data_IF_461777713846
#
_entry.id   IF_461777713846
#
_cell.length_a   1.000
_cell.length_b   1.000
_cell.length_c   1.000
_cell.angle_alpha   90.00
_cell.angle_beta   90.00
_cell.angle_gamma   90.00
#
_symmetry.space_group_name_H-M   'P 1'
#
loop_
_entity.id
_entity.type
_entity.pdbx_description
1 polymer ?
#
# COMPACT_ATOMS: atom_id res chain seq x y z
N UNK A 1 -0.87 -23.97 -10.85
CA UNK A 1 -1.28 -22.72 -10.22
C UNK A 1 0.47 -21.88 -10.37
N UNK A 2 0.73 -21.90 -11.17
CA UNK A 2 1.59 -20.70 -11.03
C UNK A 2 1.72 -19.67 -10.36
N UNK A 3 2.83 -19.35 -8.97
CA UNK A 3 2.92 -17.90 -8.62
C UNK A 3 4.43 -16.81 -8.76
N UNK A 4 4.34 -15.98 -9.24
CA UNK A 4 5.22 -15.47 -9.85
C UNK A 4 5.96 -14.32 -7.92
N UNK A 5 7.03 -14.13 -8.31
CA UNK A 5 7.54 -13.25 -7.44
C UNK A 5 8.26 -12.42 -7.96
N UNK A 6 8.41 -11.19 -7.65
CA UNK A 6 9.20 -10.16 -8.27
C UNK A 6 9.86 -9.55 -7.02
N UNK A 7 11.52 -9.37 -7.33
CA UNK A 7 12.16 -8.97 -6.90
C UNK A 7 13.08 -7.31 -6.69
N UNK A 8 13.25 -6.29 -6.67
CA UNK A 8 13.81 -5.12 -6.80
C UNK A 8 15.03 -5.43 -6.43
N UNK A 9 16.32 -4.81 -7.11
CA UNK A 9 17.80 -4.53 -6.72
C UNK A 9 18.05 -3.61 -5.60
N UNK A 10 16.98 -2.95 -5.59
CA UNK A 10 17.11 -1.70 -4.37
C UNK A 10 15.85 -1.44 -3.58
N UNK A 11 15.75 -0.72 -2.42
CA UNK A 11 14.81 -0.93 -1.75
C UNK A 11 14.68 0.89 -2.17
N UNK A 12 13.31 1.25 -1.89
CA UNK A 12 13.25 2.80 -2.07
C UNK A 12 11.35 3.04 -2.60
N UNK A 13 11.44 4.30 -2.87
CA UNK A 13 10.18 4.98 -3.07
C UNK A 13 9.63 4.58 -4.58
N UNK A 14 10.77 4.39 -5.09
CA UNK A 14 10.54 4.66 -6.48
C UNK A 14 9.79 2.91 -7.28
N UNK A 15 9.69 2.03 -6.18
CA UNK A 15 9.00 0.63 -6.79
C UNK A 15 7.73 0.72 -6.09
N UNK A 16 7.32 1.74 -5.14
CA UNK A 16 5.81 2.05 -5.09
C UNK A 16 4.63 1.27 -6.18
N UNK A 17 4.94 2.25 -7.22
CA UNK A 17 3.86 1.85 -8.49
C UNK A 17 4.19 0.54 -8.89
N UNK A 18 5.29 -0.14 -8.63
CA UNK A 18 5.11 -1.93 -9.33
C UNK A 18 4.50 -2.53 -8.36
N UNK A 19 4.94 -2.14 -6.62
CA UNK A 19 3.93 -2.88 -6.00
C UNK A 19 2.52 -2.52 -6.31
N UNK A 20 2.46 -1.44 -6.26
CA UNK A 20 1.03 -1.60 -6.47
C UNK A 20 0.28 -2.25 -7.66
N UNK A 21 1.01 -1.87 -8.79
CA UNK A 21 0.62 -3.32 -9.88
C UNK A 21 0.31 -4.72 -9.53
N UNK A 22 1.59 -5.24 -8.98
CA UNK A 22 1.67 -6.46 -8.74
C UNK A 22 0.69 -7.09 -7.81
N UNK A 23 0.31 -5.99 -6.78
CA UNK A 23 -0.94 -6.53 -5.54
C UNK A 23 -2.23 -6.17 -6.87
N UNK A 24 -2.22 -5.41 -7.44
CA UNK A 24 -3.58 -5.46 -7.88
C UNK A 24 -3.91 -6.37 -8.45
N UNK A 25 -2.93 -7.10 -9.48
CA UNK A 25 -2.82 -8.46 -10.23
C UNK A 25 -3.28 -9.55 -9.61
N UNK A 26 -2.59 -9.55 -8.40
CA UNK A 26 -2.84 -10.59 -7.07
C UNK A 26 -4.41 -10.60 -6.83
N UNK A 27 -4.68 -9.16 -6.83
CA UNK A 27 -6.21 -9.04 -6.11
C UNK A 27 -7.33 -9.64 -7.15
N UNK A 28 -6.95 -9.50 -8.60
CA UNK A 28 -7.65 -10.18 -9.41
C UNK A 28 -7.79 -11.39 -9.72
N UNK A 29 -7.29 -11.89 -8.86
CA UNK A 29 -7.06 -13.96 -8.80
C UNK A 29 -8.34 -14.07 -7.99
N UNK A 30 -8.60 -13.16 -7.42
CA UNK A 30 -10.05 -12.88 -6.52
C UNK A 30 -10.44 -13.95 -5.39
N UNK A 31 -9.67 -14.73 -4.43
CA UNK A 31 -9.28 -15.08 -4.19
C UNK A 31 -8.82 -14.51 -2.58
N UNK A 32 -8.56 -12.94 -2.50
CA UNK A 32 -8.75 -11.78 -1.42
C UNK A 32 -9.49 -11.06 -1.75
N UNK A 33 -9.93 -10.32 -0.52
CA UNK A 33 -11.14 -8.99 -0.64
C UNK A 33 -10.51 -8.30 -0.39
N UNK A 34 -9.25 -8.21 1.41
CA UNK A 34 -8.74 -6.48 1.71
C UNK A 34 -7.52 -7.18 1.37
N UNK A 35 -7.08 -5.58 1.35
CA UNK A 35 -5.47 -4.83 0.55
C UNK A 35 -5.54 -4.27 2.43
N UNK A 36 -3.99 -4.67 3.20
CA UNK A 36 -3.29 -3.51 4.11
C UNK A 36 -2.47 -3.29 4.23
N UNK A 37 -2.43 -1.45 3.79
CA UNK A 37 -0.65 -0.66 3.32
C UNK A 37 -0.28 -0.23 4.64
N UNK A 38 0.89 0.15 5.20
CA UNK A 38 0.99 0.72 5.91
C UNK A 38 1.69 2.40 5.28
N UNK A 39 1.25 3.30 5.34
CA UNK A 39 1.42 4.28 5.33
C UNK A 39 1.43 5.87 5.69
N UNK A 40 2.55 6.26 6.28
CA UNK A 40 3.45 7.21 7.61
C UNK A 40 2.80 8.48 6.86
N UNK A 41 2.80 9.10 5.54
CA UNK A 41 2.44 10.38 5.00
C UNK A 41 1.14 10.30 4.82
N UNK A 42 0.49 9.28 4.23
CA UNK A 42 -1.01 8.98 3.55
C UNK A 42 -0.86 9.11 1.45
N UNK A 43 0.61 9.40 1.47
CA UNK A 43 0.67 9.54 0.16
C UNK A 43 0.78 7.80 -0.78
N UNK A 44 1.92 6.90 -0.19
CA UNK A 44 1.24 5.60 -0.39
C UNK A 44 -0.49 5.03 -0.28
N UNK A 45 -0.66 5.34 0.56
CA UNK A 45 -2.14 5.31 0.78
C UNK A 45 -3.16 5.67 -0.60
N UNK A 46 -3.26 6.90 -0.68
CA UNK A 46 -3.59 7.79 -1.76
C UNK A 46 -3.36 6.77 -3.21
N UNK A 47 -2.21 6.28 -2.98
CA UNK A 47 -2.05 5.57 -4.48
C UNK A 47 -2.60 4.20 -4.88
N UNK A 48 -2.52 3.93 -3.24
CA UNK A 48 -3.19 2.15 -3.39
C UNK A 48 -5.32 2.88 -3.88
N UNK A 49 -5.35 3.49 -2.91
CA UNK A 49 -7.24 3.66 -2.86
C UNK A 49 -6.97 4.08 -4.42
N UNK A 50 -6.63 5.07 -4.92
CA UNK A 50 -6.83 5.78 -6.62
C UNK A 50 -6.64 4.30 -7.25
N UNK A 51 -6.05 3.04 -7.58
CA UNK A 51 -5.81 1.93 -7.91
C UNK A 51 -7.22 1.33 -7.67
N UNK A 52 -7.24 0.82 -6.47
CA UNK A 52 -8.02 -0.43 -5.85
C UNK A 52 -8.97 -0.15 -4.85
N UNK A 53 -9.34 1.10 -4.34
CA UNK A 53 -10.21 1.18 -3.55
C UNK A 53 -11.72 0.48 -3.79
N UNK A 54 -12.40 1.00 -5.08
CA UNK A 54 -13.08 0.62 -5.33
C UNK A 54 -13.51 -0.71 -5.48
N UNK A 55 -12.41 -2.17 -6.04
CA UNK A 55 -12.26 -3.22 -5.86
C UNK A 55 -12.08 -4.07 -4.43
N UNK A 56 -11.31 -3.49 -3.70
CA UNK A 56 -11.39 -4.22 -2.49
C UNK A 56 -11.56 -3.29 -1.14
N UNK A 57 -11.56 -4.39 0.26
CA UNK A 57 -11.38 -3.68 0.83
C UNK A 57 -10.34 -2.87 1.76
N UNK A 58 -9.99 -1.94 1.17
CA UNK A 58 -8.87 -1.08 1.32
C UNK A 58 -8.40 -0.31 2.76
N UNK A 59 -8.05 -1.30 3.44
CA UNK A 59 -7.25 -0.39 5.17
C UNK A 59 -5.79 0.31 5.39
N UNK A 60 -6.06 1.78 5.21
CA UNK A 60 -4.63 2.21 5.78
C UNK A 60 -4.18 2.24 6.72
N UNK A 61 -2.97 2.15 6.86
CA UNK A 61 -2.44 2.00 8.28
C UNK A 61 -1.33 3.09 8.37
N UNK A 62 -1.59 3.91 9.33
CA UNK A 62 -0.53 4.97 9.95
C UNK A 62 0.05 5.01 11.17
N UNK A 63 0.98 5.65 11.15
CA UNK A 63 1.90 6.15 12.85
C UNK A 63 0.84 6.23 13.37
N UNK A 64 1.38 6.29 14.73
CA UNK A 64 0.60 7.13 16.07
C UNK A 64 0.76 8.47 16.20
N UNK A 65 -0.26 9.10 16.38
CA UNK A 65 0.48 10.39 16.60
C UNK A 65 1.48 10.95 17.60
N UNK A 66 2.10 11.21 17.60
CA UNK A 66 3.07 11.99 18.24
C UNK A 66 4.59 11.32 18.22
N UNK A 67 4.50 10.16 16.86
CA UNK A 67 5.60 9.46 16.81
C UNK A 67 7.04 10.52 16.30
N UNK A 68 6.42 11.55 15.68
CA UNK A 68 7.90 12.21 15.48
C UNK A 68 8.17 13.57 16.19
N UNK A 69 7.31 13.86 16.68
CA UNK A 69 7.05 15.02 17.69
C UNK A 69 5.55 14.74 18.53
N UNK A 70 5.55 15.59 19.64
CA UNK A 70 4.48 14.81 21.12
C UNK A 70 3.22 15.84 20.11
N UNK A 71 1.95 15.48 20.05
CA UNK A 71 1.06 15.72 19.13
C UNK A 71 0.92 16.39 17.41
N UNK A 72 2.05 15.73 16.83
CA UNK A 72 1.51 16.19 15.43
C UNK A 72 1.51 14.73 15.27
N UNK A 73 0.51 14.19 14.38
CA UNK A 73 0.41 13.51 13.38
C UNK A 73 0.53 13.87 11.91
N UNK A 74 1.27 12.96 11.18
CA UNK A 74 2.32 13.46 10.31
C UNK A 74 1.32 12.74 9.29
N UNK A 75 0.17 12.07 8.75
CA UNK A 75 -0.71 11.80 8.35
C UNK A 75 -2.08 12.72 7.66
N UNK A 76 -1.42 12.82 5.98
CA UNK A 76 -2.41 14.19 5.45
C UNK A 76 -3.35 13.44 4.32
#
# INVERSE_FOLDING_TARGET
MSRSILYFDKPGIENTEAVIEVVYERLKEGDIKSVVVASSSGKTGLKFAKRMAKETNLVIVSSQPGFSTPGVWKFD
#
